data_IF_780430724457
#
_entry.id   IF_780430724457
#
_cell.length_a   1.000
_cell.length_b   1.000
_cell.length_c   1.000
_cell.angle_alpha   90.00
_cell.angle_beta   90.00
_cell.angle_gamma   90.00
#
_symmetry.space_group_name_H-M   'P 1'
#
loop_
_entity.id
_entity.type
_entity.pdbx_description
1 polymer ?
#
# COMPACT_ATOMS: atom_id res chain seq x y z
N UNK A 1 21.51 4.69 -8.08
CA UNK A 1 19.77 4.66 -7.24
C UNK A 1 19.45 5.77 -6.64
N UNK A 2 18.27 6.31 -7.40
CA UNK A 2 18.23 7.56 -6.33
C UNK A 2 17.28 6.96 -5.09
N UNK A 3 16.69 7.52 -4.22
CA UNK A 3 16.00 7.48 -2.96
C UNK A 3 14.34 6.98 -3.52
N UNK A 4 14.17 7.66 -4.15
CA UNK A 4 12.67 7.33 -4.73
C UNK A 4 12.55 5.60 -5.64
N UNK A 5 13.36 5.44 -6.64
CA UNK A 5 13.97 4.35 -7.41
C UNK A 5 13.66 3.26 -6.11
N UNK A 6 14.69 3.52 -4.64
CA UNK A 6 15.02 2.71 -3.94
C UNK A 6 13.31 1.80 -3.39
N UNK A 7 12.61 3.22 -3.42
CA UNK A 7 11.51 3.01 -2.27
C UNK A 7 10.40 2.10 -3.15
N UNK A 8 9.88 2.72 -4.36
CA UNK A 8 9.31 2.21 -5.15
C UNK A 8 9.24 0.45 -5.42
N UNK A 9 10.60 0.33 -5.77
CA UNK A 9 11.30 -1.91 -5.79
C UNK A 9 10.85 -2.20 -4.56
N UNK A 10 11.23 -1.36 -3.24
CA UNK A 10 10.57 -1.98 -1.83
C UNK A 10 9.27 -2.51 -2.36
N UNK A 11 8.65 -1.77 -2.19
CA UNK A 11 7.11 -1.91 -2.87
C UNK A 11 6.41 -2.57 -3.41
N UNK A 12 7.27 -2.23 -4.83
CA UNK A 12 6.90 -3.47 -5.38
C UNK A 12 7.29 -5.00 -5.18
N UNK A 13 8.53 -5.24 -4.95
CA UNK A 13 8.59 -6.54 -4.11
C UNK A 13 7.78 -6.93 -2.95
N UNK A 14 7.32 -6.13 -2.37
CA UNK A 14 6.37 -6.10 -0.94
C UNK A 14 4.97 -6.69 -2.10
N UNK A 15 4.31 -6.15 -3.11
CA UNK A 15 3.28 -6.88 -4.25
C UNK A 15 3.28 -7.94 -4.41
N UNK A 16 4.35 -7.89 -5.00
CA UNK A 16 4.82 -9.04 -5.51
C UNK A 16 4.77 -10.47 -4.60
N UNK A 17 5.40 -10.19 -3.34
CA UNK A 17 5.23 -11.37 -2.12
C UNK A 17 3.61 -11.50 -1.86
N UNK A 18 2.98 -10.38 -1.92
CA UNK A 18 1.54 -10.40 -1.55
C UNK A 18 0.49 -11.30 -2.25
N UNK A 19 0.69 -11.11 -3.77
CA UNK A 19 0.38 -11.50 -4.81
C UNK A 19 0.15 -13.06 -4.96
N UNK A 20 1.10 -13.74 -4.06
CA UNK A 20 1.45 -15.00 -4.04
C UNK A 20 0.45 -16.03 -3.97
N UNK A 21 0.34 -17.17 -4.49
CA UNK A 21 -0.49 -17.94 -3.40
C UNK A 21 -0.63 -18.47 -2.40
N UNK A 22 0.43 -18.70 -1.92
CA UNK A 22 0.81 -19.02 -0.58
C UNK A 22 1.97 -17.62 0.15
N UNK A 23 1.45 -16.40 -0.12
CA UNK A 23 2.13 -15.36 0.42
C UNK A 23 3.02 -15.34 1.98
N UNK A 24 4.14 -15.22 2.36
CA UNK A 24 4.95 -15.49 3.29
C UNK A 24 4.36 -14.49 4.41
N UNK A 25 3.94 -14.61 5.49
CA UNK A 25 3.38 -13.21 6.29
C UNK A 25 4.24 -12.60 6.81
N UNK A 26 5.78 -13.43 7.23
CA UNK A 26 7.00 -12.80 8.25
C UNK A 26 7.64 -12.15 6.99
N UNK A 27 7.74 -12.53 6.16
CA UNK A 27 8.22 -11.48 4.87
C UNK A 27 7.15 -10.91 4.52
N UNK A 28 6.28 -10.57 4.30
CA UNK A 28 5.40 -9.31 4.26
C UNK A 28 5.29 -8.51 5.57
N UNK A 29 5.32 -8.66 6.32
CA UNK A 29 5.22 -7.90 7.44
C UNK A 29 6.53 -7.20 7.59
N UNK A 30 7.47 -7.90 7.54
CA UNK A 30 9.26 -7.29 7.60
C UNK A 30 8.87 -6.06 6.37
N UNK A 31 8.70 -6.37 4.95
CA UNK A 31 8.79 -5.52 4.15
C UNK A 31 7.62 -4.23 4.44
N UNK A 32 6.81 -4.50 5.10
CA UNK A 32 5.86 -3.39 5.36
C UNK A 32 6.56 -2.46 6.15
N UNK A 33 7.11 -3.34 7.40
CA UNK A 33 8.13 -2.17 8.46
C UNK A 33 8.95 -1.83 7.89
N UNK A 34 9.71 -1.97 6.88
CA UNK A 34 11.26 -1.47 6.17
C UNK A 34 10.75 -0.57 5.15
N UNK A 35 9.32 -0.45 4.77
CA UNK A 35 8.78 0.90 4.08
C UNK A 35 8.23 1.83 4.56
N UNK A 36 8.17 1.70 6.04
CA UNK A 36 7.78 2.47 7.16
C UNK A 36 5.97 2.36 7.04
N UNK A 37 5.62 0.83 6.89
CA UNK A 37 4.08 1.05 7.00
C UNK A 37 3.48 0.09 7.79
N UNK A 38 2.50 0.61 8.52
CA UNK A 38 1.87 -0.32 9.76
C UNK A 38 1.48 -1.74 8.89
N UNK A 39 1.93 -2.45 9.92
CA UNK A 39 1.25 -4.11 9.36
C UNK A 39 0.32 -4.00 10.53
N UNK A 40 -0.86 -4.74 8.98
CA UNK A 40 -2.20 -4.89 9.75
C UNK A 40 -2.58 -7.03 9.85
N UNK A 41 -3.03 -7.73 10.35
CA UNK A 41 -3.18 -9.02 10.25
C UNK A 41 -4.32 -9.09 9.23
N UNK A 42 -5.21 -8.14 9.02
CA UNK A 42 -6.18 -7.70 7.74
C UNK A 42 -5.68 -7.91 6.30
N UNK A 43 -5.78 -9.14 5.65
CA UNK A 43 -5.32 -9.00 4.44
C UNK A 43 -5.60 -7.77 3.54
N UNK A 44 -6.99 -7.50 3.75
CA UNK A 44 -7.40 -6.05 2.71
C UNK A 44 -6.97 -4.57 3.36
N UNK A 45 -6.69 -4.50 4.94
CA UNK A 45 -6.42 -3.45 5.29
C UNK A 45 -4.87 -3.08 5.11
N UNK A 46 -3.66 -4.28 4.97
CA UNK A 46 -2.80 -4.69 4.14
C UNK A 46 -2.46 -3.53 2.88
N UNK A 47 -3.55 -4.37 2.09
CA UNK A 47 -3.37 -3.90 0.48
C UNK A 47 -3.77 -2.29 0.38
N UNK A 48 -4.46 -2.13 1.01
CA UNK A 48 -5.20 -0.35 1.54
C UNK A 48 -3.83 0.35 1.80
N UNK A 49 -3.25 -0.10 3.00
CA UNK A 49 -2.11 0.56 3.77
C UNK A 49 -0.83 0.60 2.22
N UNK A 50 -0.73 -0.70 1.78
CA UNK A 50 0.09 -0.65 0.65
C UNK A 50 -0.56 0.15 -0.65
N UNK A 51 -1.38 0.65 -1.01
CA UNK A 51 -1.78 1.21 -2.52
C UNK A 51 -1.66 3.06 -2.05
N UNK A 52 -1.98 3.12 -0.58
CA UNK A 52 -2.17 4.95 -0.15
C UNK A 52 -0.30 5.16 -0.18
N UNK A 53 0.10 4.01 0.58
CA UNK A 53 1.64 4.20 0.05
C UNK A 53 2.33 4.12 -1.22
N UNK A 54 1.60 3.98 -2.04
CA UNK A 54 2.40 4.29 -3.61
C UNK A 54 2.05 5.52 -4.13
N UNK A 55 1.36 6.29 -3.45
CA UNK A 55 0.92 7.29 -3.98
C UNK A 55 -0.82 7.18 -5.08
N UNK A 56 -1.50 6.09 -4.71
CA UNK A 56 -2.83 5.85 -5.07
C UNK A 56 -3.49 7.20 -4.36
N UNK A 57 -3.64 8.11 -4.97
CA UNK A 57 -4.31 9.42 -4.28
C UNK A 57 -6.08 8.79 -4.80
N UNK A 58 -6.48 8.61 -3.26
CA UNK A 58 -7.50 8.56 -3.46
C UNK A 58 -8.61 9.78 -4.45
N UNK A 59 -8.74 9.10 -5.52
CA UNK A 59 -9.29 10.26 -6.38
C UNK A 59 -10.36 11.40 -5.97
N UNK A 60 -9.57 12.21 -5.94
CA UNK A 60 -10.66 13.47 -5.80
C UNK A 60 -12.09 12.61 -5.18
N UNK A 61 -12.43 12.94 -4.09
CA UNK A 61 -13.94 12.87 -3.57
C UNK A 61 -14.23 14.11 -3.78
N UNK A 62 -14.74 14.60 -5.03
CA UNK A 62 -15.85 15.43 -5.79
C UNK A 62 -16.60 15.91 -3.95
N UNK A 63 -16.21 17.14 -3.31
CA UNK A 63 -17.25 17.72 -2.76
C UNK A 63 -18.53 17.84 -3.67
N UNK A 64 -18.95 16.91 -3.80
CA UNK A 64 -20.77 17.31 -4.10
C UNK A 64 -21.59 18.28 -2.76
N UNK A 65 -21.31 19.64 -3.49
CA UNK A 65 -22.36 20.34 -2.58
C UNK A 65 -23.15 20.45 -3.31
N UNK A 66 -24.39 19.28 -3.09
CA UNK A 66 -25.57 19.29 -3.17
C UNK A 66 -26.43 20.52 -3.14
N UNK A 67 -26.63 21.19 -3.75
CA UNK A 67 -27.44 22.57 -3.91
C UNK A 67 -28.59 21.38 -3.80
N UNK A 68 -29.74 22.40 -3.06
CA UNK A 68 -31.01 21.46 -2.91
C UNK A 68 -31.72 21.56 -1.79
N UNK A 69 -32.28 22.47 -1.15
CA UNK A 69 -33.89 23.13 -1.43
C UNK A 69 -33.35 24.42 -0.71
#
# INVERSE_FOLDING_TARGET
>A
MNGEELRISRLESLVEEMLKGDPCEEAVKTMMLESGIEYSSDPIERINLVLKALHFEEGSTETQTEKGL
#
